data_IF_738932680587
#
_entry.id   IF_738932680587
#
_cell.length_a   1.000
_cell.length_b   1.000
_cell.length_c   1.000
_cell.angle_alpha   90.00
_cell.angle_beta   90.00
_cell.angle_gamma   90.00
#
_symmetry.space_group_name_H-M   'P 1'
#
loop_
_entity.id
_entity.type
_entity.pdbx_description
1 polymer ?
#
# COMPACT_ATOMS: atom_id res chain seq x y z
N UNK A 1 -4.09 -18.72 -12.40
CA UNK A 1 -3.39 -16.72 -12.12
C UNK A 1 -3.15 -15.82 -13.60
N UNK A 2 -3.10 -14.93 -13.48
CA UNK A 2 -2.33 -14.13 -14.49
C UNK A 2 -0.67 -13.43 -14.26
N UNK A 3 -0.79 -13.85 -13.22
CA UNK A 3 0.62 -13.53 -12.44
C UNK A 3 1.22 -15.02 -12.39
N UNK A 4 2.31 -15.36 -12.27
CA UNK A 4 2.97 -16.93 -12.14
C UNK A 4 4.11 -15.90 -10.31
N UNK A 5 3.81 -16.22 -10.03
CA UNK A 5 4.97 -16.31 -8.63
C UNK A 5 5.57 -17.25 -8.70
N UNK A 6 6.58 -17.20 -7.93
CA UNK A 6 7.96 -17.44 -7.67
C UNK A 6 8.01 -18.49 -6.75
N UNK A 7 7.58 -19.97 -6.21
CA UNK A 7 7.13 -21.17 -5.03
C UNK A 7 8.19 -20.86 -3.86
N UNK A 8 9.31 -20.09 -4.10
CA UNK A 8 10.27 -20.15 -2.87
C UNK A 8 10.67 -18.66 -2.71
N UNK A 9 10.11 -17.85 -3.83
CA UNK A 9 9.91 -16.30 -3.13
C UNK A 9 11.20 -15.87 -4.07
N UNK A 10 11.64 -14.30 -3.44
CA UNK A 10 12.77 -14.03 -4.32
C UNK A 10 14.19 -13.67 -2.71
N UNK A 11 13.90 -14.75 -1.87
CA UNK A 11 14.98 -14.80 -0.86
C UNK A 11 13.99 -14.36 0.89
N UNK A 12 14.33 -14.76 1.78
CA UNK A 12 13.88 -14.43 3.17
C UNK A 12 13.54 -12.94 3.13
N UNK A 13 11.71 -12.88 3.29
CA UNK A 13 11.46 -11.35 3.34
C UNK A 13 12.45 -10.76 4.91
N UNK A 14 12.54 -9.53 4.52
CA UNK A 14 13.52 -8.85 5.97
C UNK A 14 12.25 -7.74 5.89
N UNK A 15 12.29 -7.35 8.02
CA UNK A 15 11.43 -6.01 8.03
C UNK A 15 12.29 -5.61 8.93
N UNK A 16 12.63 -4.23 8.44
CA UNK A 16 13.31 -2.72 8.85
C UNK A 16 12.03 -1.82 9.17
N UNK A 17 12.32 -1.83 10.59
CA UNK A 17 11.19 -0.47 11.76
C UNK A 17 11.81 0.62 10.78
N UNK A 18 11.08 1.49 10.18
CA UNK A 18 11.76 3.14 9.88
C UNK A 18 12.09 3.91 10.53
N UNK A 19 13.37 4.05 10.77
CA UNK A 19 14.18 5.31 11.72
C UNK A 19 12.72 6.12 12.19
N UNK A 20 12.79 6.97 13.17
CA UNK A 20 11.76 8.11 14.16
C UNK A 20 10.10 7.99 12.99
N UNK A 21 9.83 6.84 12.42
CA UNK A 21 8.15 7.02 12.14
C UNK A 21 7.88 5.75 12.93
N UNK A 22 6.70 6.25 14.06
CA UNK A 22 5.99 5.30 14.52
C UNK A 22 5.05 4.64 14.26
N UNK A 23 5.70 3.00 14.10
CA UNK A 23 4.71 2.31 13.38
C UNK A 23 4.70 2.03 12.03
N UNK A 24 5.64 2.47 11.45
CA UNK A 24 5.87 2.55 9.44
C UNK A 24 7.08 1.17 9.62
N UNK A 25 7.01 0.50 8.70
CA UNK A 25 8.04 -0.18 8.54
C UNK A 25 8.49 -0.86 7.24
N UNK A 26 9.46 -1.42 6.46
CA UNK A 26 10.11 -1.64 5.32
C UNK A 26 10.13 -3.17 5.04
N UNK A 27 9.37 -3.83 4.06
CA UNK A 27 9.62 -5.26 4.00
C UNK A 27 10.32 -5.22 2.39
N UNK A 28 11.61 -6.16 2.88
CA UNK A 28 12.35 -6.22 1.62
C UNK A 28 12.41 -7.81 1.11
N UNK A 29 12.25 -8.04 -0.29
CA UNK A 29 11.83 -9.26 -0.98
C UNK A 29 10.45 -9.92 -1.17
N UNK A 30 9.63 -9.20 -1.60
CA UNK A 30 7.98 -9.18 -1.36
C UNK A 30 7.80 -9.95 -2.59
N UNK A 31 8.48 -9.78 -3.47
CA UNK A 31 8.35 -9.25 -4.80
C UNK A 31 9.19 -9.88 -5.68
N UNK A 32 9.60 -10.76 -6.45
CA UNK A 32 10.89 -11.04 -7.09
C UNK A 32 11.03 -10.04 -8.56
N UNK A 33 11.57 -9.61 -9.11
CA UNK A 33 12.02 -8.87 -10.36
C UNK A 33 11.01 -9.13 -11.47
N UNK A 34 11.05 -10.56 -11.40
CA UNK A 34 9.70 -11.46 -12.52
C UNK A 34 8.38 -10.99 -12.45
N UNK A 35 8.33 -11.02 -11.17
CA UNK A 35 6.83 -10.88 -11.00
C UNK A 35 6.53 -9.06 -10.73
N UNK A 36 7.27 -8.22 -10.27
CA UNK A 36 6.86 -6.93 -10.87
C UNK A 36 6.98 -6.44 -12.16
N UNK A 37 7.83 -7.54 -12.78
CA UNK A 37 7.64 -7.08 -14.49
C UNK A 37 5.97 -7.40 -14.91
N UNK A 38 5.64 -8.57 -14.51
CA UNK A 38 4.55 -9.25 -14.91
C UNK A 38 3.09 -8.30 -14.22
N UNK A 39 3.49 -7.47 -12.99
CA UNK A 39 2.57 -6.74 -12.15
C UNK A 39 2.73 -5.61 -13.27
N UNK A 40 3.83 -4.57 -14.15
CA UNK A 40 3.96 -3.60 -14.48
C UNK A 40 3.04 -3.89 -15.98
N UNK A 41 3.42 -5.55 -16.94
CA UNK A 41 2.96 -6.17 -18.05
C UNK A 41 1.21 -5.76 -17.85
N UNK A 42 0.84 -5.98 -17.35
CA UNK A 42 -0.60 -6.13 -16.85
C UNK A 42 -0.87 -4.72 -16.77
N UNK A 43 -0.45 -3.84 -15.54
CA UNK A 43 -1.46 -2.43 -15.73
C UNK A 43 -0.96 -1.82 -16.67
N UNK A 44 -0.31 -1.97 -17.21
CA UNK A 44 -0.26 -1.64 -19.09
C UNK A 44 -0.86 -2.07 -20.40
N UNK A 45 -1.45 -3.26 -19.85
CA UNK A 45 -2.16 -3.90 -20.57
C UNK A 45 -3.78 -3.37 -20.76
N UNK A 46 -4.06 -3.45 -18.95
CA UNK A 46 -5.16 -2.81 -18.35
C UNK A 46 -5.81 -1.18 -18.79
N UNK A 47 -4.47 -0.66 -19.12
CA UNK A 47 -4.43 1.10 -19.42
C UNK A 47 -4.46 1.76 -17.97
N UNK A 48 -3.94 2.99 -18.06
CA UNK A 48 -4.11 3.92 -17.19
C UNK A 48 -5.07 5.26 -17.55
N UNK A 49 -5.08 5.73 -16.50
CA UNK A 49 -6.17 6.84 -16.79
C UNK A 49 -6.10 7.81 -15.05
N UNK A 50 -6.21 9.01 -15.69
CA UNK A 50 -5.93 10.19 -15.14
C UNK A 50 -6.87 10.73 -14.09
N UNK A 51 -8.22 9.94 -14.15
CA UNK A 51 -9.38 10.01 -13.61
C UNK A 51 -9.14 9.00 -12.06
N UNK A 52 -8.81 9.53 -10.92
CA UNK A 52 -8.78 8.96 -9.98
C UNK A 52 -10.53 8.48 -9.20
N UNK A 53 -10.78 7.47 -8.94
CA UNK A 53 -11.94 6.72 -8.19
C UNK A 53 -12.07 7.49 -7.20
N UNK A 54 -11.71 8.29 -6.21
CA UNK A 54 -11.70 9.00 -5.29
C UNK A 54 -10.91 10.25 -6.05
N UNK A 55 -11.87 11.56 -6.24
CA UNK A 55 -11.44 12.56 -6.62
C UNK A 55 -10.85 13.26 -5.89
N UNK A 56 -9.51 13.68 -5.59
CA UNK A 56 -8.61 14.47 -5.17
C UNK A 56 -8.43 15.55 -6.10
N UNK A 57 -8.73 16.78 -5.72
CA UNK A 57 -8.25 17.26 -7.14
C UNK A 57 -6.68 17.28 -7.47
N UNK A 58 -6.38 17.70 -8.74
CA UNK A 58 -5.26 17.58 -9.32
C UNK A 58 -3.52 18.45 -8.77
N UNK A 59 -4.24 19.32 -7.69
CA UNK A 59 -3.42 20.18 -7.01
C UNK A 59 -2.83 19.45 -5.43
N UNK A 60 -3.97 18.30 -5.17
CA UNK A 60 -3.59 17.40 -3.48
C UNK A 60 -2.62 16.35 -4.52
N UNK A 61 -3.10 15.39 -5.82
CA UNK A 61 -2.44 14.42 -6.67
C UNK A 61 -2.81 14.52 -7.54
N UNK A 62 -1.36 14.09 -8.36
CA UNK A 62 -1.20 14.25 -9.77
C UNK A 62 -0.65 12.83 -10.03
N UNK A 63 -1.66 12.31 -10.99
CA UNK A 63 -0.84 11.09 -11.05
C UNK A 63 -1.44 10.12 -12.03
N UNK A 64 -0.91 8.81 -12.65
CA UNK A 64 -2.15 7.88 -13.34
C UNK A 64 -2.34 6.98 -12.35
N UNK A 65 -3.62 5.89 -12.53
CA UNK A 65 -4.15 5.04 -11.99
C UNK A 65 -4.75 4.39 -12.81
N UNK A 66 -4.25 3.14 -12.28
CA UNK A 66 -5.39 1.95 -12.57
C UNK A 66 -5.91 0.64 -11.25
N UNK A 67 -7.18 0.57 -11.68
CA UNK A 67 -7.76 -0.26 -10.36
C UNK A 67 -7.74 -1.46 -10.33
N UNK A 68 -7.29 -2.68 -9.95
CA UNK A 68 -7.94 -4.03 -9.68
C UNK A 68 -8.67 -4.58 -8.83
N UNK A 69 -9.18 -6.00 -9.10
CA UNK A 69 -9.75 -6.40 -8.07
C UNK A 69 -8.95 -7.49 -8.16
N UNK A 70 -8.35 -8.28 -7.28
CA UNK A 70 -7.51 -9.30 -6.84
C UNK A 70 -8.38 -10.29 -6.63
N UNK A 71 -8.33 -11.55 -7.12
CA UNK A 71 -8.47 -12.68 -6.70
C UNK A 71 -7.83 -13.43 -5.89
N UNK A 72 -8.29 -14.59 -5.36
CA UNK A 72 -7.39 -15.20 -4.12
C UNK A 72 -6.20 -15.47 -5.03
N UNK A 73 -5.83 -15.91 -6.19
CA UNK A 73 -4.82 -16.34 -7.09
C UNK A 73 -3.70 -15.11 -7.01
N UNK A 74 -4.03 -13.99 -6.87
CA UNK A 74 -2.79 -12.99 -6.70
C UNK A 74 -2.79 -12.51 -5.29
N UNK A 75 -3.76 -12.04 -4.84
CA UNK A 75 -3.12 -11.60 -2.74
C UNK A 75 -2.76 -12.89 -2.00
N UNK A 76 -3.59 -13.75 -2.21
CA UNK A 76 -2.74 -14.77 -1.50
C UNK A 76 -1.26 -15.38 -1.47
N UNK A 77 -0.92 -15.39 -2.53
CA UNK A 77 0.70 -15.45 -2.61
C UNK A 77 1.60 -14.21 -1.93
N UNK A 78 0.92 -13.28 -2.06
CA UNK A 78 1.54 -12.29 -1.05
C UNK A 78 1.15 -11.89 0.23
N UNK A 79 0.35 -12.22 0.02
CA UNK A 79 -0.52 -12.26 1.80
C UNK A 79 0.61 -13.15 2.40
N UNK A 80 0.95 -14.55 2.18
CA UNK A 80 1.52 -15.22 2.88
C UNK A 80 2.87 -15.28 3.26
N UNK A 81 3.77 -14.37 2.32
CA UNK A 81 4.91 -13.75 2.43
C UNK A 81 4.79 -12.39 3.40
N UNK A 82 4.02 -11.55 3.41
CA UNK A 82 3.77 -10.49 4.10
C UNK A 82 3.20 -11.10 5.96
N UNK A 83 2.24 -11.92 5.88
CA UNK A 83 1.39 -11.80 7.03
C UNK A 83 2.47 -12.33 8.32
N UNK A 84 3.42 -13.05 8.20
CA UNK A 84 4.17 -13.29 9.47
C UNK A 84 4.85 -11.40 10.01
N UNK A 85 5.10 -11.03 9.16
CA UNK A 85 5.32 -9.53 9.74
C UNK A 85 4.50 -8.55 9.68
N UNK A 86 3.55 -8.53 9.60
CA UNK A 86 2.42 -7.61 10.13
C UNK A 86 1.83 -7.30 11.72
N UNK A 87 2.17 -6.35 12.31
CA UNK A 87 1.97 -6.00 13.87
C UNK A 87 0.45 -6.77 14.10
N UNK A 88 0.19 -7.28 15.18
CA UNK A 88 -0.70 -7.50 16.05
C UNK A 88 -1.10 -6.31 16.88
N UNK A 89 -2.47 -5.68 16.22
CA UNK A 89 -2.87 -4.79 16.94
C UNK A 89 -3.79 -4.95 18.35
N UNK A 90 -3.61 -3.89 19.06
CA UNK A 90 -3.84 -4.24 20.47
C UNK A 90 -5.57 -4.48 20.81
N UNK A 91 -6.29 -3.75 19.93
CA UNK A 91 -7.57 -3.61 20.18
C UNK A 91 -8.07 -4.68 19.06
N UNK A 92 -7.76 -4.85 17.75
CA UNK A 92 -8.32 -5.55 16.75
C UNK A 92 -7.82 -7.14 16.72
N UNK A 93 -6.62 -7.58 17.16
CA UNK A 93 -5.80 -8.87 17.00
C UNK A 93 -4.97 -8.99 15.87
N UNK A 94 -4.73 -10.19 15.39
CA UNK A 94 -3.88 -10.23 14.36
C UNK A 94 -4.59 -9.68 13.07
N UNK A 95 -3.35 -9.37 11.94
CA UNK A 95 -4.41 -9.58 10.53
C UNK A 95 -5.13 -10.28 9.83
N UNK A 96 -5.68 -10.18 9.45
CA UNK A 96 -6.74 -11.11 8.79
C UNK A 96 -6.81 -11.37 7.23
N UNK A 97 -6.01 -10.51 6.65
CA UNK A 97 -5.52 -10.17 5.01
C UNK A 97 -5.74 -9.32 4.22
N UNK A 98 -5.62 -9.13 3.23
CA UNK A 98 -5.21 -8.03 2.44
C UNK A 98 -6.99 -7.73 2.00
N UNK A 99 -7.02 -6.50 1.88
CA UNK A 99 -8.25 -5.56 1.10
C UNK A 99 -8.06 -6.01 -0.40
N UNK A 100 -9.02 -6.89 -1.21
CA UNK A 100 -9.13 -7.44 -2.86
C UNK A 100 -9.35 -6.16 -3.77
N UNK A 101 -9.56 -5.00 -3.39
CA UNK A 101 -9.39 -3.32 -3.95
C UNK A 101 -8.68 -3.04 -3.70
N UNK A 102 -6.98 -3.30 -5.11
CA UNK A 102 -6.11 -2.93 -5.60
C UNK A 102 -6.17 -1.44 -6.19
N UNK A 103 -4.73 -0.34 -5.84
CA UNK A 103 -4.84 0.81 -6.93
C UNK A 103 -3.79 1.17 -7.48
N UNK A 104 -2.87 0.78 -8.29
CA UNK A 104 -2.14 1.37 -8.74
C UNK A 104 -1.96 2.51 -9.28
N UNK A 105 -0.63 3.06 -8.49
CA UNK A 105 -0.22 4.72 -8.91
C UNK A 105 0.71 4.59 -10.13
N UNK A 106 0.71 5.57 -10.90
CA UNK A 106 1.88 5.92 -11.39
C UNK A 106 2.39 7.06 -11.73
N UNK A 107 3.46 7.40 -10.89
CA UNK A 107 3.73 8.69 -10.94
C UNK A 107 5.16 8.96 -12.14
N UNK A 108 4.82 10.07 -13.02
CA UNK A 108 5.82 10.37 -14.50
C UNK A 108 7.08 11.29 -13.90
N UNK A 109 8.02 11.45 -13.64
CA UNK A 109 9.50 12.47 -13.31
C UNK A 109 8.84 13.64 -14.60
N UNK A 110 8.52 13.20 -15.64
CA UNK A 110 8.36 14.27 -16.75
C UNK A 110 7.01 15.23 -16.78
N UNK A 111 6.06 14.81 -15.49
CA UNK A 111 5.05 15.63 -15.09
C UNK A 111 5.42 16.22 -13.69
N UNK A 112 6.53 16.08 -13.08
CA UNK A 112 6.08 16.61 -11.97
C UNK A 112 5.55 15.48 -10.52
N UNK A 113 4.83 14.21 -11.30
CA UNK A 113 3.70 13.85 -10.53
C UNK A 113 4.11 13.78 -9.33
N UNK A 114 3.07 14.12 -8.14
CA UNK A 114 2.77 14.15 -6.81
C UNK A 114 2.03 13.78 -6.10
N UNK A 115 1.77 13.34 -4.84
CA UNK A 115 0.71 13.37 -3.76
C UNK A 115 1.24 13.78 -2.35
N UNK A 116 0.11 15.03 -2.48
CA UNK A 116 0.90 16.03 -1.35
C UNK A 116 0.35 15.22 0.22
N UNK A 117 0.38 16.05 0.87
CA UNK A 117 0.66 15.93 2.02
C UNK A 117 -0.66 15.29 2.54
N UNK A 118 -1.08 14.60 3.08
CA UNK A 118 -2.65 13.37 3.49
C UNK A 118 -2.97 12.65 4.67
N UNK A 119 -3.69 12.26 5.21
CA UNK A 119 -3.73 11.34 5.73
C UNK A 119 -4.59 10.19 4.98
N UNK A 120 -4.14 8.77 4.94
CA UNK A 120 -5.10 8.04 4.39
C UNK A 120 -5.84 7.57 5.11
N UNK A 121 -7.54 6.98 4.31
CA UNK A 121 -8.80 6.74 4.89
C UNK A 121 -9.09 4.61 5.48
N UNK A 122 -9.47 4.72 6.45
CA UNK A 122 -9.91 3.18 6.81
C UNK A 122 -11.07 3.09 5.33
N UNK A 123 -11.00 1.81 5.41
CA UNK A 123 -12.60 1.14 4.45
C UNK A 123 -12.42 -0.40 4.75
N UNK A 124 -13.81 -0.66 4.49
CA UNK A 124 -14.11 -1.86 4.68
C UNK A 124 -13.19 -2.95 4.10
N UNK A 125 -13.46 -4.26 4.52
CA UNK A 125 -13.20 -5.76 3.55
C UNK A 125 -13.69 -5.54 2.32
N UNK A 126 -13.36 -5.37 1.11
CA UNK A 126 -13.47 -5.68 0.07
C UNK A 126 -13.52 -6.94 -0.64
N UNK A 127 -14.35 -7.64 -1.90
CA UNK A 127 -13.73 -8.53 -1.59
C UNK A 127 -14.32 -9.23 -3.20
N UNK A 128 -14.20 -10.05 -3.85
CA UNK A 128 -14.40 -10.53 -5.22
C UNK A 128 -16.08 -11.30 -4.63
N UNK A 129 -17.06 -11.14 -4.89
CA UNK A 129 -18.38 -12.28 -4.94
C UNK A 129 -19.00 -12.36 -6.18
N UNK A 130 -19.22 -13.78 -6.62
CA UNK A 130 -19.40 -13.49 -8.02
C UNK A 130 -19.00 -12.44 -9.04
N UNK A 131 -17.82 -12.66 -9.55
CA UNK A 131 -17.16 -12.16 -10.28
C UNK A 131 -17.16 -10.40 -9.99
N UNK A 132 -18.03 -9.69 -9.43
CA UNK A 132 -18.17 -8.31 -8.43
C UNK A 132 -17.56 -7.69 -7.16
N UNK A 133 -16.80 -6.98 -7.47
CA UNK A 133 -16.61 -6.40 -6.26
C UNK A 133 -17.94 -5.39 -5.25
N UNK A 134 -17.62 -6.03 -4.01
CA UNK A 134 -18.32 -6.14 -2.55
C UNK A 134 -17.52 -4.93 -2.03
N UNK A 135 -18.08 -3.99 -1.51
CA UNK A 135 -17.05 -2.55 -0.88
C UNK A 135 -16.98 -3.38 0.41
N UNK A 136 -17.86 -4.01 1.00
CA UNK A 136 -18.50 -4.56 2.54
C UNK A 136 -18.48 -5.98 2.41
N UNK A 137 -17.37 -6.76 2.11
CA UNK A 137 -17.85 -8.48 1.95
C UNK A 137 -18.20 -8.89 2.78
N UNK A 138 -17.58 -8.51 4.07
CA UNK A 138 -17.30 -9.43 5.48
C UNK A 138 -18.18 -9.14 6.42
N UNK A 139 -18.89 -7.31 6.82
CA UNK A 139 -18.88 -7.02 7.38
C UNK A 139 -18.12 -6.70 8.62
N UNK A 140 -17.17 -7.39 9.30
CA UNK A 140 -16.38 -7.70 10.04
C UNK A 140 -14.93 -7.41 10.22
N UNK A 141 -14.23 -6.36 9.11
CA UNK A 141 -13.39 -6.50 9.28
C UNK A 141 -12.96 -5.26 8.51
N UNK A 142 -11.86 -4.17 8.77
CA UNK A 142 -11.58 -3.08 8.41
C UNK A 142 -10.45 -3.10 8.17
N UNK A 143 -9.48 -1.98 7.09
CA UNK A 143 -8.40 -1.84 6.69
C UNK A 143 -7.77 -0.63 8.04
N UNK A 144 -6.60 -1.10 8.92
CA UNK A 144 -5.79 -0.16 9.31
C UNK A 144 -4.39 -0.15 9.19
N UNK A 145 -4.00 -0.97 7.95
CA UNK A 145 -2.65 -0.60 7.29
C UNK A 145 -2.79 -0.57 5.82
N UNK A 146 -1.86 1.03 5.61
CA UNK A 146 -1.79 0.92 4.46
C UNK A 146 -0.42 0.27 4.39
N UNK A 147 -0.42 -0.73 2.74
CA UNK A 147 0.26 -2.00 1.90
C UNK A 147 0.80 -0.73 0.67
N UNK A 148 1.75 -0.22 0.84
CA UNK A 148 2.18 0.25 -0.81
C UNK A 148 4.05 -0.60 -1.20
N UNK A 149 3.33 -1.77 -2.26
CA UNK A 149 4.30 -2.30 -3.18
C UNK A 149 4.54 -2.16 -4.42
N UNK A 150 6.33 -1.84 -4.07
CA UNK A 150 6.86 -0.80 -5.39
C UNK A 150 7.28 -2.12 -6.15
N UNK A 151 7.14 -1.45 -7.70
CA UNK A 151 7.28 -2.30 -8.70
C UNK A 151 8.66 -1.55 -9.50
N UNK A 152 9.14 -0.98 -9.22
CA UNK A 152 10.80 0.02 -9.66
C UNK A 152 11.22 0.44 -9.10
N UNK A 153 12.05 0.43 -8.57
CA UNK A 153 12.79 1.65 -8.36
C UNK A 153 13.82 2.57 -9.29
N UNK A 154 14.08 2.43 -10.36
CA UNK A 154 14.97 3.52 -11.27
C UNK A 154 13.97 4.97 -11.80
N UNK A 155 14.25 5.38 -10.88
CA UNK A 155 13.18 6.82 -10.32
C UNK A 155 13.83 7.51 -9.19
N UNK A 156 14.16 8.90 -9.70
CA UNK A 156 14.57 10.06 -8.74
C UNK A 156 14.10 10.98 -8.10
N UNK A 157 14.03 11.15 -7.14
CA UNK A 157 12.36 11.61 -5.77
C UNK A 157 11.55 10.42 -5.92
N UNK A 158 10.28 10.99 -5.76
CA UNK A 158 9.37 9.90 -5.18
C UNK A 158 9.39 9.29 -4.08
N UNK A 159 10.18 9.54 -2.77
CA UNK A 159 10.24 9.02 -1.74
C UNK A 159 8.50 8.91 -0.88
N UNK A 160 8.51 8.27 0.08
CA UNK A 160 6.93 8.86 0.90
C UNK A 160 7.45 9.38 2.07
N UNK A 161 7.22 10.04 1.82
CA UNK A 161 7.70 11.27 3.21
C UNK A 161 6.86 11.56 4.22
N UNK A 162 6.96 10.95 5.79
CA UNK A 162 6.14 11.52 6.76
C UNK A 162 6.15 12.58 7.33
N UNK A 163 5.21 13.33 7.92
CA UNK A 163 5.68 14.44 8.84
C UNK A 163 5.20 13.70 10.70
N UNK A 164 6.81 14.01 10.93
CA UNK A 164 6.57 13.36 12.40
C UNK A 164 6.89 14.38 13.21
N UNK A 165 5.27 14.89 13.98
CA UNK A 165 5.07 15.94 15.17
C UNK A 165 6.13 15.66 16.77
N UNK A 166 6.68 17.09 17.03
CA UNK A 166 7.54 16.89 18.05
C UNK A 166 6.12 16.44 19.35
N UNK A 167 5.39 16.25 19.65
CA UNK A 167 4.36 15.81 20.29
C UNK A 167 2.75 15.82 19.98
N UNK A 168 2.29 15.37 20.42
CA UNK A 168 0.48 14.99 20.18
C UNK A 168 -0.04 16.44 20.50
N UNK A 169 -0.74 16.80 19.45
CA UNK A 169 -1.36 17.83 18.46
C UNK A 169 -0.14 18.91 17.91
N UNK A 170 0.88 18.90 17.89
CA UNK A 170 1.83 19.88 17.66
C UNK A 170 2.04 20.14 16.43
N UNK A 171 2.11 21.20 15.62
CA UNK A 171 1.95 22.17 14.57
C UNK A 171 3.31 22.17 14.07
N UNK A 172 4.44 21.51 14.56
CA UNK A 172 5.98 21.54 14.08
C UNK A 172 6.04 20.04 14.39
N UNK A 173 7.43 19.68 13.60
CA UNK A 173 7.40 18.47 13.32
C UNK A 173 8.76 18.09 12.15
N UNK A 174 9.00 16.77 12.23
CA UNK A 174 10.36 16.23 11.38
C UNK A 174 9.66 15.92 10.15
N UNK A 175 10.52 15.68 8.83
CA UNK A 175 9.90 14.82 7.59
C UNK A 175 10.94 13.64 7.62
N UNK A 176 10.61 12.84 7.56
CA UNK A 176 11.37 11.61 6.95
C UNK A 176 10.93 11.08 6.12
N UNK A 177 11.73 10.92 4.93
CA UNK A 177 11.58 10.34 3.89
C UNK A 177 11.87 8.85 3.65
N UNK A 178 10.94 7.88 2.89
CA UNK A 178 11.42 6.55 2.77
C UNK A 178 11.43 6.07 1.32
N UNK A 179 12.60 5.43 1.18
CA UNK A 179 12.91 4.42 -0.17
C UNK A 179 12.85 3.45 -0.10
N UNK A 180 12.00 2.91 -0.71
CA UNK A 180 11.78 1.01 -1.05
C UNK A 180 12.47 0.67 -2.09
N UNK A 181 13.27 -0.33 -1.97
CA UNK A 181 13.51 -1.21 -2.92
C UNK A 181 12.38 -1.79 -3.71
N UNK A 182 12.77 -1.65 -5.41
CA UNK A 182 11.65 -2.87 -6.19
C UNK A 182 10.98 -4.35 -5.83
N UNK A 183 10.29 -4.92 -5.28
CA UNK A 183 9.74 -6.01 -4.81
C UNK A 183 9.63 -5.36 -3.26
N UNK A 184 9.77 -4.61 -3.19
CA UNK A 184 9.82 -4.21 -1.31
C UNK A 184 8.30 -3.59 -1.32
N UNK A 185 7.90 -3.53 0.24
CA UNK A 185 6.65 -2.94 0.87
C UNK A 185 6.95 -1.98 1.44
N UNK A 186 6.27 -1.05 1.53
CA UNK A 186 6.04 0.00 2.68
C UNK A 186 4.74 -0.28 3.41
N UNK A 187 4.79 0.01 4.84
CA UNK A 187 3.63 -0.79 6.02
C UNK A 187 3.38 0.77 6.86
N UNK A 188 2.59 1.44 6.74
CA UNK A 188 2.08 1.95 8.41
C UNK A 188 0.85 1.97 8.34
N UNK A 189 0.29 2.60 9.39
CA UNK A 189 -1.09 2.90 10.22
C UNK A 189 -1.77 4.08 9.36
N UNK A 190 -2.79 3.99 9.46
CA UNK A 190 -4.01 4.85 8.63
C UNK A 190 -5.27 4.87 9.14
N UNK A 191 -6.11 5.71 8.80
CA UNK A 191 -7.73 5.93 9.84
C UNK A 191 -7.26 6.72 10.54
N UNK A 192 -8.51 6.20 11.89
CA UNK A 192 -8.50 6.88 13.42
C UNK A 192 -7.12 6.26 14.36
N UNK A 193 -6.30 5.56 13.80
CA UNK A 193 -5.50 4.57 14.42
C UNK A 193 -4.21 5.83 15.13
N UNK A 194 -3.95 5.57 16.19
CA UNK A 194 -3.28 6.65 17.27
C UNK A 194 -1.51 6.70 16.58
N UNK A 195 -0.90 5.75 15.36
CA UNK A 195 -0.05 5.99 14.96
C UNK A 195 -0.40 6.47 13.76
N UNK A 196 -1.50 6.76 12.91
CA UNK A 196 -1.86 7.25 11.81
C UNK A 196 -1.01 8.61 11.51
N UNK A 197 -0.02 8.99 10.54
CA UNK A 197 0.93 10.17 9.88
C UNK A 197 0.53 10.34 8.90
N UNK A 198 0.42 11.87 8.82
CA UNK A 198 0.44 13.04 7.61
C UNK A 198 1.80 12.46 7.29
N UNK A 199 1.75 12.17 6.12
CA UNK A 199 2.63 11.69 4.77
C UNK A 199 2.28 11.75 3.45
N UNK A 200 3.40 11.75 2.13
CA UNK A 200 3.06 12.40 1.43
C UNK A 200 3.88 11.65 0.38
N UNK A 201 3.47 11.25 -1.01
CA UNK A 201 4.31 11.10 -1.99
C UNK A 201 5.32 12.13 -2.86
N UNK A 202 6.57 12.40 -2.37
CA UNK A 202 7.29 13.14 -2.92
C UNK A 202 7.08 13.26 -4.28
N UNK A 203 7.12 14.35 -5.17
CA UNK A 203 7.26 14.78 -6.76
C UNK A 203 8.61 13.46 -7.09
N UNK A 204 7.94 13.02 -8.42
CA UNK A 204 9.03 12.36 -8.82
C UNK A 204 9.72 13.50 -10.07
N UNK A 205 11.15 13.19 -9.85
CA UNK A 205 11.85 14.54 -10.93
C UNK A 205 12.72 13.68 -12.09
N UNK A 206 12.47 12.52 -12.03
CA UNK A 206 13.15 11.37 -13.09
C UNK A 206 13.20 10.22 -12.90
N UNK A 207 12.27 9.27 -14.30
CA UNK A 207 11.74 8.49 -14.60
C UNK A 207 10.69 8.09 -13.90
N UNK A 208 10.12 6.55 -14.27
CA UNK A 208 8.32 6.60 -13.55
C UNK A 208 8.03 5.29 -12.47
N UNK A 209 7.55 6.10 -11.36
CA UNK A 209 7.57 5.41 -10.28
C UNK A 209 5.81 4.41 -10.31
N UNK A 210 6.52 3.42 -10.00
CA UNK A 210 4.48 2.47 -9.87
C UNK A 210 4.75 1.96 -9.01
N UNK A 211 3.37 2.14 -8.22
CA UNK A 211 3.25 1.14 -6.79
C UNK A 211 1.95 0.26 -6.92
N UNK A 212 1.74 -0.41 -6.28
CA UNK A 212 0.87 -1.01 -6.02
C UNK A 212 0.58 -0.69 -4.47
N UNK A 213 -0.70 -0.06 -4.25
CA UNK A 213 -1.57 0.08 -2.88
C UNK A 213 -2.83 -0.82 -2.38
N UNK A 214 -2.57 -1.88 -1.69
CA UNK A 214 -3.78 -2.46 -1.04
C UNK A 214 -3.71 -1.59 0.39
N UNK A 215 -4.47 -2.76 1.39
CA UNK A 215 -4.65 -1.85 3.05
C UNK A 215 -4.83 -3.51 3.47
N UNK A 216 -4.14 -3.66 4.83
CA UNK A 216 -3.96 -4.49 5.55
C UNK A 216 -5.66 -4.73 6.47
N UNK A 217 -6.39 -5.72 6.07
CA UNK A 217 -7.15 -5.92 7.26
C UNK A 217 -7.10 -6.28 8.47
N UNK A 218 -7.87 -6.02 9.51
CA UNK A 218 -8.57 -6.70 10.95
C UNK A 218 -9.32 -6.36 11.27
N UNK A 219 -10.10 -7.20 12.38
CA UNK A 219 -11.02 -7.49 12.53
C UNK A 219 -11.73 -6.08 13.18
N UNK A 220 -12.75 -5.78 13.09
CA UNK A 220 -13.56 -4.81 14.06
C UNK A 220 -13.96 -5.12 15.73
N UNK A 221 -13.77 -4.13 16.65
CA UNK A 221 -13.66 -4.40 17.62
C UNK A 221 -15.13 -5.09 18.41
N UNK A 222 -14.69 -6.61 18.85
CA UNK A 222 -16.16 -7.43 19.29
C UNK A 222 -15.84 -8.24 18.36
N UNK A 223 -15.98 -8.19 16.98
CA UNK A 223 -15.91 -9.34 15.94
C UNK A 223 -15.29 -10.71 16.18
N UNK A 224 -15.47 -11.52 16.32
CA UNK A 224 -15.13 -12.69 16.09
C UNK A 224 -14.93 -13.38 14.94
N UNK A 225 -13.52 -13.51 14.65
CA UNK A 225 -13.22 -14.65 13.41
C UNK A 225 -13.75 -15.58 12.92
N UNK A 226 -14.65 -15.95 11.95
CA UNK A 226 -15.52 -17.28 11.30
C UNK A 226 -14.10 -18.14 11.18
N UNK A 227 -14.61 -19.25 12.00
CA UNK A 227 -13.55 -20.77 12.38
C UNK A 227 -13.42 -21.10 10.65
#
# INVERSE_FOLDING_TARGET
GVVRFDADGWGPVQRDDVPDVPGAFVLSNILSPNECEQLLGLSTAMGWTEDAPVSLGRQIRQNENCVWIADDSLWEPIWARLAPHMPVDPERGAPVGLNQRWRLYRYDGANEDVFRMHTDGDWPGSAVVDGKLVRDAFGDRWSQLTLLLYLDDDYDGGETTFFVPHGAGARSGDLRSVRVPRGGALAFWHGEHPLSLLHEGSPVTRGVKTIVRSDVLYMVPGATCPA
#
